data_IF_742403676038
#
_entry.id   IF_742403676038
#
_cell.length_a   1.000
_cell.length_b   1.000
_cell.length_c   1.000
_cell.angle_alpha   90.00
_cell.angle_beta   90.00
_cell.angle_gamma   90.00
#
_symmetry.space_group_name_H-M   'P 1'
#
loop_
_entity.id
_entity.type
_entity.pdbx_description
1 polymer ?
#
# COMPACT_ATOMS: atom_id res chain seq x y z
N UNK A 1 -40.35 -106.22 30.51
CA UNK A 1 -40.42 -105.02 30.81
C UNK A 1 -39.32 -104.31 31.28
N UNK A 2 -39.18 -103.25 30.43
CA UNK A 2 -37.58 -102.64 30.89
C UNK A 2 -38.14 -101.66 32.23
N UNK A 3 -36.75 -101.83 33.00
CA UNK A 3 -36.89 -100.54 34.39
C UNK A 3 -35.56 -100.43 34.02
N UNK A 4 -35.27 -99.43 33.14
CA UNK A 4 -34.08 -98.22 33.32
C UNK A 4 -34.33 -97.28 34.06
N UNK A 5 -33.93 -97.08 35.04
CA UNK A 5 -34.11 -96.26 36.35
C UNK A 5 -33.05 -95.15 36.57
N UNK A 6 -31.73 -95.54 36.22
CA UNK A 6 -30.86 -95.20 36.67
C UNK A 6 -29.34 -94.65 35.70
N UNK A 7 -29.60 -93.49 35.07
CA UNK A 7 -28.70 -92.91 34.06
C UNK A 7 -29.09 -91.39 34.62
N UNK A 8 -28.20 -90.89 34.97
CA UNK A 8 -27.92 -89.45 35.63
C UNK A 8 -27.72 -89.06 34.08
N UNK A 9 -27.86 -88.61 33.09
CA UNK A 9 -26.73 -87.73 31.88
C UNK A 9 -26.67 -86.36 32.79
N UNK A 10 -25.57 -85.98 33.25
CA UNK A 10 -25.21 -84.83 33.00
C UNK A 10 -25.84 -83.62 32.22
N UNK A 11 -26.63 -83.10 32.09
CA UNK A 11 -27.21 -82.20 31.35
C UNK A 11 -26.50 -80.63 31.76
N UNK A 12 -25.32 -80.14 31.58
CA UNK A 12 -24.74 -79.30 31.70
C UNK A 12 -23.48 -78.86 30.43
N UNK A 13 -24.31 -78.82 29.22
CA UNK A 13 -24.04 -78.05 28.38
C UNK A 13 -24.67 -77.42 27.51
N UNK A 14 -24.80 -76.04 27.99
CA UNK A 14 -25.54 -74.85 27.29
C UNK A 14 -24.33 -73.51 27.50
N UNK A 15 -23.37 -74.40 26.58
CA UNK A 15 -22.39 -73.51 26.16
C UNK A 15 -22.94 -72.48 25.07
N UNK A 16 -22.56 -71.43 25.93
CA UNK A 16 -23.76 -70.13 25.34
C UNK A 16 -22.37 -69.94 23.75
N UNK A 17 -23.05 -70.31 22.74
CA UNK A 17 -22.16 -70.26 21.78
C UNK A 17 -22.81 -68.92 20.92
N UNK A 18 -22.11 -67.92 21.54
CA UNK A 18 -21.93 -66.48 20.75
C UNK A 18 -21.42 -66.85 19.48
N UNK A 19 -22.44 -67.25 18.44
CA UNK A 19 -21.92 -67.14 16.97
C UNK A 19 -21.83 -65.96 16.77
N UNK A 20 -20.76 -65.40 17.35
CA UNK A 20 -20.58 -64.06 16.22
C UNK A 20 -20.84 -63.81 14.75
N UNK A 21 -21.91 -63.56 13.96
CA UNK A 21 -21.58 -63.82 12.56
C UNK A 21 -20.77 -63.11 11.68
N UNK A 22 -19.86 -64.03 10.93
CA UNK A 22 -18.26 -63.30 10.91
C UNK A 22 -18.91 -62.26 9.83
N UNK A 23 -20.36 -62.49 9.13
CA UNK A 23 -20.85 -61.30 8.13
C UNK A 23 -21.02 -59.70 8.64
N UNK A 24 -21.22 -59.76 10.08
CA UNK A 24 -21.47 -58.80 10.81
C UNK A 24 -20.05 -57.83 10.86
N UNK A 25 -19.16 -58.44 11.54
CA UNK A 25 -17.60 -57.82 11.68
C UNK A 25 -17.72 -57.22 10.49
N UNK A 26 -17.75 -58.14 9.31
CA UNK A 26 -16.90 -57.23 7.92
C UNK A 26 -17.70 -55.87 7.94
N UNK A 27 -19.29 -56.12 8.45
CA UNK A 27 -19.56 -54.99 7.34
C UNK A 27 -19.80 -53.98 8.29
N UNK A 28 -18.91 -54.12 9.80
CA UNK A 28 -18.90 -53.33 11.10
C UNK A 28 -17.58 -52.19 10.60
N UNK A 29 -16.79 -53.48 9.99
CA UNK A 29 -15.11 -52.89 9.88
C UNK A 29 -15.32 -52.16 8.74
N UNK A 30 -15.97 -52.52 7.57
CA UNK A 30 -16.59 -51.58 6.42
C UNK A 30 -17.10 -50.35 6.40
N UNK A 31 -18.02 -50.51 7.44
CA UNK A 31 -18.63 -49.11 7.67
C UNK A 31 -17.54 -47.96 8.56
N UNK A 32 -16.97 -48.14 9.50
CA UNK A 32 -15.93 -47.48 10.01
C UNK A 32 -14.45 -47.28 9.44
N UNK A 33 -14.46 -47.90 8.21
CA UNK A 33 -13.40 -47.79 6.61
C UNK A 33 -14.23 -46.61 5.95
N UNK A 34 -15.55 -46.96 5.47
CA UNK A 34 -16.01 -45.92 4.73
C UNK A 34 -16.13 -44.07 5.52
N UNK A 35 -16.65 -44.87 7.10
CA UNK A 35 -17.00 -43.53 8.09
C UNK A 35 -15.31 -42.49 7.77
N UNK A 36 -14.25 -43.31 8.33
CA UNK A 36 -12.95 -42.71 8.24
C UNK A 36 -12.35 -41.95 6.92
N UNK A 37 -12.63 -42.78 5.96
CA UNK A 37 -12.83 -42.07 4.69
C UNK A 37 -13.41 -40.63 4.41
N UNK A 38 -14.81 -40.93 4.80
CA UNK A 38 -15.64 -39.63 4.76
C UNK A 38 -14.93 -38.23 5.51
N UNK A 39 -14.57 -38.84 6.50
CA UNK A 39 -14.07 -37.69 7.53
C UNK A 39 -12.42 -37.43 7.38
N UNK A 40 -12.12 -38.19 6.90
CA UNK A 40 -10.68 -37.56 6.01
C UNK A 40 -10.62 -36.65 4.43
N UNK A 41 -11.91 -36.71 4.13
CA UNK A 41 -11.89 -36.52 2.52
C UNK A 41 -12.80 -35.28 3.36
N UNK A 42 -13.43 -34.78 4.08
CA UNK A 42 -14.25 -33.43 5.12
C UNK A 42 -12.52 -32.85 5.49
N UNK A 43 -11.91 -33.18 6.28
CA UNK A 43 -10.95 -32.77 6.58
C UNK A 43 -9.60 -32.10 5.56
N UNK A 44 -9.76 -32.70 4.61
CA UNK A 44 -9.16 -32.19 3.42
C UNK A 44 -9.79 -31.23 2.31
N UNK A 45 -11.07 -30.82 2.62
CA UNK A 45 -11.91 -30.03 2.33
C UNK A 45 -11.70 -28.90 2.84
N UNK A 46 -11.94 -28.98 3.95
CA UNK A 46 -11.71 -28.08 5.23
C UNK A 46 -10.18 -27.27 4.81
N UNK A 47 -8.95 -28.69 5.12
CA UNK A 47 -7.75 -27.94 4.75
C UNK A 47 -7.25 -26.96 3.69
N UNK A 48 -7.83 -27.67 2.18
CA UNK A 48 -7.92 -26.91 1.18
C UNK A 48 -8.59 -25.50 1.32
N UNK A 49 -9.63 -25.79 1.87
CA UNK A 49 -10.54 -23.80 2.03
C UNK A 49 -10.31 -23.02 2.96
N UNK A 50 -9.32 -23.75 3.88
CA UNK A 50 -8.48 -22.57 5.04
C UNK A 50 -7.07 -22.07 3.90
N UNK A 51 -6.59 -23.33 3.34
CA UNK A 51 -5.40 -22.29 2.60
C UNK A 51 -5.85 -22.16 1.60
N UNK A 52 -6.74 -21.94 0.85
CA UNK A 52 -7.53 -21.38 -0.29
C UNK A 52 -7.52 -19.89 0.30
N UNK A 53 -8.23 -19.59 1.37
CA UNK A 53 -8.61 -18.44 2.17
C UNK A 53 -7.39 -17.57 2.74
N UNK A 54 -6.01 -18.62 3.30
CA UNK A 54 -4.90 -18.02 3.28
C UNK A 54 -3.94 -17.48 2.29
N UNK A 55 -4.24 -17.95 1.04
CA UNK A 55 -3.84 -17.35 -0.62
C UNK A 55 -4.54 -15.97 -0.88
N UNK A 56 -5.91 -16.60 -0.51
CA UNK A 56 -6.26 -15.04 -1.12
C UNK A 56 -6.46 -13.63 -0.01
N UNK A 57 -5.97 -14.06 1.14
CA UNK A 57 -5.83 -12.99 1.95
C UNK A 57 -3.94 -12.42 2.01
N UNK A 58 -3.70 -13.22 1.31
CA UNK A 58 -1.81 -13.06 1.14
C UNK A 58 -1.84 -11.96 -0.18
N UNK A 59 -2.83 -12.69 -1.00
CA UNK A 59 -3.03 -11.84 -2.65
C UNK A 59 -3.60 -10.46 -2.22
N UNK A 60 -4.61 -10.16 -1.69
CA UNK A 60 -5.40 -8.99 -1.15
C UNK A 60 -4.22 -8.22 -0.53
N UNK A 61 -3.31 -8.72 0.57
CA UNK A 61 -2.34 -8.03 1.05
C UNK A 61 -1.14 -7.18 0.06
N UNK A 62 -1.08 -8.00 -0.62
CA UNK A 62 0.06 -8.27 -1.33
C UNK A 62 -0.40 -6.80 -2.52
N UNK A 63 -1.85 -6.62 -2.72
CA UNK A 63 -2.67 -5.79 -3.90
C UNK A 63 -2.60 -4.49 -2.78
N UNK A 64 -3.15 -4.57 -1.80
CA UNK A 64 -3.25 -3.23 -1.27
C UNK A 64 -1.20 -2.86 -0.44
N UNK A 65 -0.91 -3.74 -0.67
CA UNK A 65 0.90 -3.02 -0.17
C UNK A 65 1.31 -2.33 -1.68
N UNK A 66 0.71 -3.02 -2.59
CA UNK A 66 1.51 -2.55 -3.80
C UNK A 66 0.50 -1.18 -4.26
N UNK A 67 -1.00 -1.12 -3.81
CA UNK A 67 -1.12 0.31 -4.43
C UNK A 67 -0.91 1.48 -3.59
N UNK A 68 -0.49 1.12 -2.19
CA UNK A 68 -0.54 1.95 -1.35
C UNK A 68 0.56 2.54 -1.32
N UNK A 69 2.31 1.46 -1.90
CA UNK A 69 3.35 1.93 -2.56
C UNK A 69 3.45 3.17 -3.79
N UNK A 70 2.54 3.32 -4.45
CA UNK A 70 2.04 4.45 -5.55
C UNK A 70 3.21 4.09 -6.39
N UNK A 71 3.45 5.18 -7.83
CA UNK A 71 4.21 5.21 -8.99
C UNK A 71 4.83 6.77 -8.56
N UNK A 72 6.12 7.13 -8.18
CA UNK A 72 6.44 8.61 -8.11
C UNK A 72 7.13 8.70 -9.30
N UNK A 73 5.98 10.01 -9.86
CA UNK A 73 5.81 10.30 -11.46
C UNK A 73 7.02 11.51 -11.46
N UNK A 74 8.51 11.61 -11.77
CA UNK A 74 9.24 13.04 -11.74
C UNK A 74 8.81 13.35 -13.19
N UNK A 75 8.51 15.41 -13.49
CA UNK A 75 8.53 15.60 -14.47
C UNK A 75 9.49 16.71 -14.14
N UNK A 76 10.22 16.79 -15.11
CA UNK A 76 11.11 18.01 -14.77
C UNK A 76 10.71 20.04 -15.58
N UNK A 77 11.44 20.18 -15.38
CA UNK A 77 10.56 21.84 -15.11
C UNK A 77 8.95 21.87 -14.86
N UNK A 78 8.62 23.49 -15.18
CA UNK A 78 7.45 23.85 -15.16
C UNK A 78 6.38 23.23 -15.25
N UNK A 79 6.22 22.27 -14.66
CA UNK A 79 4.83 21.69 -14.63
C UNK A 79 3.29 22.12 -14.00
N UNK A 80 3.12 23.34 -14.14
CA UNK A 80 2.37 24.15 -14.12
C UNK A 80 0.48 23.57 -13.87
N UNK A 81 0.58 22.76 -15.36
CA UNK A 81 -0.78 22.39 -16.36
C UNK A 81 -0.11 20.71 -16.42
N UNK A 82 0.38 19.88 -15.37
CA UNK A 82 0.31 18.60 -15.90
C UNK A 82 -1.09 17.98 -14.96
N UNK A 83 -1.51 17.07 -15.94
CA UNK A 83 -2.82 16.09 -15.29
C UNK A 83 -2.68 15.09 -14.57
N UNK A 84 -2.46 14.15 -14.17
CA UNK A 84 -2.54 12.87 -13.66
C UNK A 84 -4.21 12.13 -14.39
N UNK A 85 -3.99 11.55 -15.22
CA UNK A 85 -5.58 10.75 -15.61
C UNK A 85 -5.83 9.56 -15.32
N UNK A 86 -6.61 9.42 -14.12
CA UNK A 86 -6.59 7.69 -13.76
C UNK A 86 -8.15 7.63 -14.13
N UNK A 87 -7.75 6.00 -15.43
CA UNK A 87 -9.07 5.72 -16.02
C UNK A 87 -9.40 4.44 -15.37
N UNK A 88 -10.09 4.59 -14.07
CA UNK A 88 -10.75 4.08 -13.37
C UNK A 88 -11.76 4.42 -12.62
N UNK A 89 -13.15 3.41 -12.74
CA UNK A 89 -14.37 3.57 -12.86
C UNK A 89 -14.53 4.20 -11.04
N UNK A 90 -14.75 4.65 -10.76
CA UNK A 90 -14.96 5.29 -9.26
C UNK A 90 -13.74 5.85 -8.39
N UNK A 91 -12.69 6.22 -8.80
CA UNK A 91 -11.52 6.80 -8.43
C UNK A 91 -11.66 8.02 -8.07
N UNK A 92 -11.83 8.18 -6.70
CA UNK A 92 -11.00 9.62 -6.14
C UNK A 92 -9.63 10.26 -6.74
N UNK A 93 -9.72 10.85 -7.05
CA UNK A 93 -8.65 11.86 -7.12
C UNK A 93 -8.38 13.32 -6.01
N UNK A 94 -7.07 12.90 -5.40
CA UNK A 94 -6.41 13.98 -4.43
C UNK A 94 -5.42 14.28 -5.08
N UNK A 95 -5.38 16.01 -4.96
CA UNK A 95 -4.08 16.41 -5.82
C UNK A 95 -3.90 17.33 -5.02
N UNK A 96 -2.44 17.34 -3.94
CA UNK A 96 -2.21 18.41 -3.24
C UNK A 96 -0.84 18.77 -3.61
N UNK A 97 -0.98 20.20 -4.22
CA UNK A 97 0.08 20.77 -4.92
C UNK A 97 0.79 21.25 -3.93
N UNK A 98 2.33 21.26 -3.74
CA UNK A 98 2.99 21.86 -2.39
C UNK A 98 4.19 22.64 -3.55
N UNK A 99 4.31 23.87 -3.62
CA UNK A 99 5.07 24.74 -3.84
C UNK A 99 6.36 24.67 -2.41
N UNK A 100 7.83 24.64 -2.90
CA UNK A 100 8.33 25.41 -1.62
C UNK A 100 9.49 26.19 -2.83
N UNK A 101 9.40 27.56 -2.01
CA UNK A 101 10.37 28.71 -2.11
C UNK A 101 11.66 27.91 -1.92
N UNK A 102 12.37 28.52 -3.21
CA UNK A 102 13.99 28.12 -3.24
C UNK A 102 15.01 29.54 -3.15
N UNK A 103 15.07 29.14 -1.99
CA UNK A 103 16.10 29.95 -1.34
C UNK A 103 17.64 30.58 -1.78
N UNK A 104 17.97 29.11 -2.02
CA UNK A 104 19.23 29.33 -2.20
C UNK A 104 19.79 29.62 -4.33
N UNK A 105 18.52 28.81 -5.00
CA UNK A 105 18.46 29.39 -6.17
C UNK A 105 18.27 30.68 -6.68
N UNK A 106 16.91 31.77 -5.24
CA UNK A 106 16.96 33.06 -5.74
C UNK A 106 18.07 33.89 -5.66
N UNK A 107 18.84 33.16 -4.60
CA UNK A 107 19.68 33.92 -3.53
C UNK A 107 21.13 34.49 -5.27
N UNK A 108 21.39 33.02 -5.22
CA UNK A 108 22.36 32.76 -6.81
C UNK A 108 21.69 33.98 -8.18
N UNK A 109 20.63 33.96 -8.06
CA UNK A 109 20.18 34.75 -9.60
C UNK A 109 20.19 36.11 -8.44
N UNK A 110 19.84 36.57 -7.73
CA UNK A 110 19.81 37.92 -6.96
C UNK A 110 21.50 38.62 -6.98
N UNK A 111 22.43 37.56 -6.83
CA UNK A 111 24.29 38.07 -6.35
C UNK A 111 24.25 37.93 -8.30
N UNK A 112 23.97 37.28 -8.59
CA UNK A 112 23.97 37.65 -10.68
C UNK A 112 23.79 38.76 -10.94
N UNK A 113 22.53 38.82 -10.73
CA UNK A 113 21.89 40.19 -11.07
C UNK A 113 22.74 41.74 -10.61
N UNK A 114 22.81 41.68 -9.64
CA UNK A 114 23.76 42.52 -8.56
C UNK A 114 25.38 42.77 -9.31
N UNK A 115 25.86 41.43 -9.63
CA UNK A 115 27.16 41.98 -10.49
C UNK A 115 26.74 42.95 -11.78
N UNK A 116 26.02 42.81 -12.24
CA UNK A 116 25.59 43.89 -13.40
C UNK A 116 25.30 45.33 -12.75
N UNK A 117 25.35 45.64 -11.83
CA UNK A 117 25.38 46.83 -11.46
C UNK A 117 26.59 47.66 -11.65
N UNK A 118 27.53 47.31 -11.55
CA UNK A 118 29.12 47.90 -11.43
C UNK A 118 29.45 47.91 -13.52
N UNK A 119 28.11 47.23 -14.05
CA UNK A 119 28.71 47.83 -15.26
C UNK A 119 28.18 49.21 -16.08
N UNK A 120 29.15 50.02 -16.63
CA UNK A 120 28.93 51.04 -16.92
C UNK A 120 27.33 51.00 -17.63
N UNK A 121 27.04 50.48 -18.14
CA UNK A 121 25.84 50.37 -19.20
C UNK A 121 24.36 50.42 -18.14
N UNK A 122 24.54 50.25 -17.53
CA UNK A 122 23.43 49.68 -16.05
C UNK A 122 22.97 51.14 -15.94
N UNK A 123 24.26 51.97 -15.40
CA UNK A 123 23.46 53.38 -15.33
C UNK A 123 22.91 54.33 -16.45
N UNK A 124 23.45 53.92 -17.74
CA UNK A 124 22.98 54.08 -18.70
C UNK A 124 21.76 53.90 -19.47
N UNK A 125 21.46 52.26 -19.20
CA UNK A 125 20.18 51.95 -19.26
C UNK A 125 19.29 52.38 -18.44
N UNK A 126 19.27 52.20 -17.27
CA UNK A 126 18.21 52.71 -16.19
C UNK A 126 18.00 54.13 -15.48
N UNK A 127 19.20 54.71 -15.91
CA UNK A 127 19.04 56.33 -15.48
C UNK A 127 18.38 56.60 -13.87
N UNK A 128 17.44 57.26 -13.83
CA UNK A 128 16.94 57.86 -12.75
C UNK A 128 16.58 56.78 -11.65
N UNK A 129 15.88 55.30 -12.78
CA UNK A 129 15.48 54.14 -12.08
C UNK A 129 16.95 53.31 -11.20
N UNK A 130 18.09 53.41 -12.00
CA UNK A 130 19.45 52.92 -11.38
C UNK A 130 19.30 52.20 -9.78
N UNK A 131 19.30 53.69 -9.46
CA UNK A 131 19.79 53.38 -7.47
C UNK A 131 18.13 52.82 -7.09
N UNK A 132 17.02 52.58 -7.56
CA UNK A 132 16.00 52.29 -6.83
C UNK A 132 16.23 50.80 -7.19
N UNK A 133 16.03 49.85 -8.32
CA UNK A 133 16.31 49.17 -8.77
C UNK A 133 17.81 48.52 -7.91
N UNK A 134 19.18 49.05 -7.48
CA UNK A 134 19.55 48.57 -6.70
C UNK A 134 18.89 48.13 -5.28
N UNK A 135 18.52 49.36 -4.67
CA UNK A 135 18.09 49.46 -3.76
C UNK A 135 17.20 47.72 -3.17
N UNK A 136 16.47 47.90 -4.23
CA UNK A 136 15.19 46.91 -4.37
C UNK A 136 15.89 45.45 -4.19
N UNK A 137 17.26 45.17 -5.23
CA UNK A 137 17.39 44.37 -5.46
C UNK A 137 18.47 43.79 -4.23
N UNK A 138 19.05 44.67 -3.45
CA UNK A 138 19.93 44.56 -2.36
C UNK A 138 18.88 44.07 -1.01
N UNK A 139 17.84 44.98 -0.95
CA UNK A 139 16.56 44.61 0.00
C UNK A 139 15.93 43.00 0.27
N UNK A 140 15.89 42.69 -0.98
CA UNK A 140 15.61 41.18 -2.03
C UNK A 140 16.46 40.12 -0.97
N UNK A 141 17.99 40.68 -1.28
CA UNK A 141 18.90 39.30 -0.87
C UNK A 141 18.94 39.72 0.63
N UNK A 142 18.63 40.39 1.65
CA UNK A 142 18.42 40.46 2.64
C UNK A 142 17.26 39.68 3.08
N UNK A 143 16.27 40.25 2.29
CA UNK A 143 15.07 39.55 2.68
C UNK A 143 15.14 37.65 2.64
N UNK A 144 15.87 37.57 1.38
CA UNK A 144 16.42 35.73 1.19
C UNK A 144 17.25 35.24 2.33
N UNK A 145 17.72 36.02 2.68
CA UNK A 145 19.22 35.57 3.46
C UNK A 145 18.79 35.35 4.93
N UNK A 146 17.75 36.07 5.38
CA UNK A 146 17.04 36.06 6.46
C UNK A 146 15.66 35.28 6.89
N UNK A 147 15.43 34.64 5.92
CA UNK A 147 14.44 33.43 5.23
C UNK A 147 12.99 34.42 5.25
N UNK A 148 12.72 35.27 5.05
CA UNK A 148 11.92 35.76 5.28
C UNK A 148 10.61 35.19 4.27
N UNK A 149 9.43 35.77 4.64
CA UNK A 149 8.10 34.62 3.81
C UNK A 149 8.58 35.10 2.66
N UNK A 150 7.90 33.63 1.61
CA UNK A 150 8.28 33.90 0.21
C UNK A 150 7.53 34.38 -0.39
N UNK A 151 6.40 35.45 0.08
CA UNK A 151 5.26 35.85 -0.43
C UNK A 151 6.01 37.60 -0.70
N UNK A 152 6.44 38.25 0.61
CA UNK A 152 6.76 39.31 0.98
C UNK A 152 7.98 39.48 -0.17
N UNK A 153 8.98 38.35 -0.03
CA UNK A 153 10.32 38.58 -0.86
C UNK A 153 9.53 39.11 -2.26
N UNK A 154 8.30 37.72 -2.81
CA UNK A 154 7.86 38.11 -4.46
C UNK A 154 7.44 39.20 -4.18
N UNK A 155 6.45 39.99 -3.38
CA UNK A 155 6.26 41.39 -3.72
C UNK A 155 6.81 42.08 -3.96
N UNK A 156 8.17 42.30 -3.01
CA UNK A 156 9.47 43.41 -3.32
C UNK A 156 9.72 43.28 -4.21
N UNK A 157 10.00 42.40 -5.08
CA UNK A 157 9.92 41.61 -6.45
C UNK A 157 9.39 42.92 -7.76
N UNK A 158 8.33 42.18 -7.62
CA UNK A 158 6.97 43.06 -8.00
C UNK A 158 7.28 44.50 -9.35
N UNK A 159 8.13 45.36 -8.16
CA UNK A 159 8.60 46.26 -8.66
C UNK A 159 8.98 46.29 -10.55
N UNK A 160 10.10 45.31 -10.49
CA UNK A 160 11.06 44.94 -10.85
C UNK A 160 10.46 44.39 -12.42
N UNK A 161 9.09 44.41 -12.11
CA UNK A 161 8.13 43.15 -13.12
C UNK A 161 7.31 44.38 -14.19
N UNK A 162 6.76 45.30 -13.31
CA UNK A 162 6.38 46.34 -14.01
C UNK A 162 6.88 47.38 -15.42
N UNK A 163 6.10 46.92 -16.54
CA UNK A 163 6.34 47.58 -18.17
C UNK A 163 7.19 46.60 -19.01
N UNK A 164 6.37 45.09 -18.60
CA UNK A 164 6.78 44.25 -20.06
C UNK A 164 5.30 44.06 -20.86
#
# INVERSE_FOLDING_TARGET
MADFKDIKFDKDISTNVKFVNPLNDVVSRMQREQEASLRAMQKSREEKEQEELRRHNELVQTLKDAGDKGATIVIGDNANAVQILQNSDGANQIMTNSQTFNYEKTLDVLKEIKEYFDYHKFNETFGAQAELIQQIVNQTIDAVQKKEDPKLITKRTNPLILDS
#
